data_IF_964985137005
#
_entry.id   IF_964985137005
#
_cell.length_a   1.000
_cell.length_b   1.000
_cell.length_c   1.000
_cell.angle_alpha   90.00
_cell.angle_beta   90.00
_cell.angle_gamma   90.00
#
_symmetry.space_group_name_H-M   'P 1'
#
loop_
_entity.id
_entity.type
_entity.pdbx_description
1 polymer ?
#
# COMPACT_ATOMS: atom_id res chain seq x y z
N UNK A 1 -14.66 -1.62 -34.80
CA UNK A 1 -14.36 -0.99 -33.81
C UNK A 1 -14.66 -0.93 -32.58
N UNK A 2 -16.28 -1.69 -32.25
CA UNK A 2 -16.93 -1.55 -31.07
C UNK A 2 -16.08 -3.09 -29.90
N UNK A 3 -15.61 -3.99 -30.85
CA UNK A 3 -14.75 -5.33 -30.54
C UNK A 3 -13.53 -4.67 -30.39
N UNK A 4 -13.09 -4.17 -31.04
CA UNK A 4 -11.49 -3.72 -30.48
C UNK A 4 -11.15 -2.62 -28.86
N UNK A 5 -12.33 -1.66 -29.05
CA UNK A 5 -12.55 -1.34 -27.71
C UNK A 5 -12.84 -1.76 -26.59
N UNK A 6 -13.92 -3.28 -27.15
CA UNK A 6 -14.37 -3.81 -25.66
C UNK A 6 -13.12 -4.47 -25.13
N UNK A 7 -12.55 -5.20 -25.72
CA UNK A 7 -11.37 -5.57 -25.83
C UNK A 7 -10.25 -4.52 -25.15
N UNK A 8 -10.17 -3.57 -25.53
CA UNK A 8 -8.76 -2.81 -24.34
C UNK A 8 -9.87 -2.68 -23.61
N UNK A 9 -10.85 -2.29 -23.36
CA UNK A 9 -11.37 -2.50 -21.76
C UNK A 9 -11.24 -3.46 -21.11
N UNK A 10 -11.44 -4.81 -21.33
CA UNK A 10 -11.36 -5.90 -21.11
C UNK A 10 -9.58 -6.49 -20.43
N UNK A 11 -8.47 -5.94 -21.43
CA UNK A 11 -7.45 -6.08 -21.07
C UNK A 11 -6.96 -5.34 -20.46
N UNK A 12 -7.26 -3.85 -19.78
CA UNK A 12 -6.76 -3.07 -19.28
C UNK A 12 -8.14 -3.46 -18.05
N UNK A 13 -9.05 -3.91 -17.63
CA UNK A 13 -9.05 -4.43 -16.54
C UNK A 13 -8.49 -5.18 -15.33
N UNK A 14 -7.63 -6.11 -16.24
CA UNK A 14 -6.60 -7.30 -15.47
C UNK A 14 -5.62 -6.87 -15.57
N UNK A 15 -5.03 -6.05 -15.50
CA UNK A 15 -3.81 -5.54 -14.96
C UNK A 15 -4.23 -4.56 -13.59
N UNK A 16 -5.49 -4.45 -12.95
CA UNK A 16 -5.88 -4.27 -11.88
C UNK A 16 -5.80 -5.53 -10.81
N UNK A 17 -5.54 -6.39 -10.91
CA UNK A 17 -5.60 -7.97 -10.34
C UNK A 17 -4.17 -7.97 -9.48
N UNK A 18 -3.64 -7.20 -9.23
CA UNK A 18 -2.56 -7.41 -8.43
C UNK A 18 -2.60 -7.08 -7.18
N UNK A 19 -3.50 -7.26 -6.78
CA UNK A 19 -4.10 -7.61 -5.48
C UNK A 19 -2.63 -7.76 -4.53
N UNK A 20 -1.82 -7.40 -3.91
CA UNK A 20 -0.45 -7.44 -3.24
C UNK A 20 -1.00 -7.08 -1.76
N UNK A 21 -1.18 -7.72 -0.78
CA UNK A 21 -0.88 -7.43 0.28
C UNK A 21 -2.43 -6.38 0.90
N UNK A 22 -2.25 -6.90 3.15
CA UNK A 22 -3.23 -6.64 3.39
C UNK A 22 -3.84 -5.20 3.75
N UNK A 23 -2.71 -4.47 3.20
CA UNK A 23 -2.46 -3.19 4.02
C UNK A 23 -3.04 -2.11 2.31
N UNK A 24 -4.16 -1.26 2.58
CA UNK A 24 -4.51 -0.58 1.58
C UNK A 24 -3.68 0.80 1.71
N UNK A 25 -3.39 1.65 1.00
CA UNK A 25 -2.38 2.30 0.85
C UNK A 25 -3.21 3.57 0.48
N UNK A 26 -3.88 4.65 1.24
CA UNK A 26 -4.39 5.67 1.55
C UNK A 26 -3.72 6.83 0.94
N UNK A 27 -2.33 6.75 1.00
CA UNK A 27 -1.72 7.87 1.24
C UNK A 27 -0.93 8.13 -0.24
N UNK A 28 -1.76 8.75 -1.19
CA UNK A 28 -1.21 8.74 -2.87
C UNK A 28 -0.75 10.19 -2.74
N UNK A 29 -0.72 10.82 -2.15
CA UNK A 29 -0.14 12.25 -2.05
C UNK A 29 1.15 12.92 -0.74
N UNK A 30 1.59 13.28 -1.02
CA UNK A 30 1.72 13.95 0.17
C UNK A 30 1.75 15.02 0.87
N UNK A 31 0.31 15.71 0.22
CA UNK A 31 -0.74 16.67 0.70
C UNK A 31 -1.28 15.57 2.22
N UNK A 32 -1.95 14.52 1.73
CA UNK A 32 -2.70 13.66 2.75
C UNK A 32 -1.34 13.18 4.45
N UNK A 33 -0.25 13.11 4.08
CA UNK A 33 1.15 13.60 5.11
C UNK A 33 0.35 14.72 6.39
N UNK A 34 0.20 15.50 5.60
CA UNK A 34 -0.26 16.90 5.81
C UNK A 34 -1.29 17.26 6.84
N UNK A 35 -2.78 16.46 6.20
CA UNK A 35 -3.59 16.37 6.27
C UNK A 35 -4.66 15.63 6.03
N UNK A 36 -4.95 14.15 6.71
CA UNK A 36 -5.26 12.65 6.89
C UNK A 36 -6.98 12.97 5.72
N UNK A 37 -7.36 13.77 6.71
CA UNK A 37 -9.09 14.54 6.28
C UNK A 37 -8.86 14.94 4.91
N UNK A 38 -9.17 14.10 4.00
CA UNK A 38 -9.33 14.35 2.73
C UNK A 38 -11.09 14.30 2.03
N UNK A 39 -11.76 14.04 2.80
CA UNK A 39 -12.86 14.15 2.41
C UNK A 39 -13.45 15.18 1.57
N UNK A 40 -13.31 16.51 1.98
CA UNK A 40 -13.66 17.75 1.38
C UNK A 40 -12.40 18.44 0.81
N UNK A 41 -11.46 17.69 0.09
CA UNK A 41 -10.45 17.75 -0.60
C UNK A 41 -10.70 18.84 -2.26
N UNK A 42 -10.23 20.29 -2.14
CA UNK A 42 -11.12 20.69 -3.45
C UNK A 42 -9.20 20.95 -4.50
N UNK A 43 -8.73 20.34 -4.13
CA UNK A 43 -7.19 20.30 -4.67
C UNK A 43 -7.16 19.18 -5.95
N UNK A 44 -5.97 19.13 -6.71
CA UNK A 44 -5.50 18.10 -7.41
C UNK A 44 -5.57 16.57 -6.92
N UNK A 45 -5.23 16.55 -5.40
CA UNK A 45 -5.25 15.37 -4.77
C UNK A 45 -6.65 14.96 -4.42
N UNK A 46 -7.57 15.56 -4.69
CA UNK A 46 -9.12 15.41 -4.22
C UNK A 46 -9.61 14.02 -5.52
N UNK A 47 -8.78 14.19 -6.58
CA UNK A 47 -8.76 12.84 -7.56
C UNK A 47 -9.02 11.49 -7.01
N UNK A 48 -8.28 11.00 -6.08
CA UNK A 48 -8.47 10.05 -5.65
C UNK A 48 -9.56 10.15 -4.45
N UNK A 49 -9.67 10.64 -3.41
CA UNK A 49 -10.65 11.46 -2.39
C UNK A 49 -11.86 11.34 -2.18
N UNK A 50 -12.13 12.58 -3.37
CA UNK A 50 -13.16 13.91 -3.80
C UNK A 50 -12.97 14.37 -4.97
N UNK A 51 -13.55 13.57 -5.99
CA UNK A 51 -13.16 13.55 -7.44
C UNK A 51 -14.59 14.68 -7.57
N UNK A 52 -15.37 14.92 -6.97
CA UNK A 52 -16.69 16.20 -7.14
C UNK A 52 -15.54 17.68 -6.58
N UNK A 53 -14.80 17.68 -5.62
CA UNK A 53 -14.15 18.51 -5.38
C UNK A 53 -12.94 19.30 -6.38
N UNK A 54 -12.39 18.60 -7.39
CA UNK A 54 -11.81 19.15 -8.41
C UNK A 54 -12.74 19.54 -9.49
N UNK A 55 -13.51 19.82 -9.38
CA UNK A 55 -14.10 20.63 -10.22
C UNK A 55 -14.18 22.06 -9.49
N UNK A 56 -13.81 22.20 -8.28
CA UNK A 56 -13.42 24.13 -7.70
C UNK A 56 -12.10 24.40 -8.65
N UNK A 57 -11.10 23.41 -9.30
CA UNK A 57 -10.11 23.72 -9.44
C UNK A 57 -10.07 24.81 -10.93
N UNK A 58 -9.48 25.76 -10.69
CA UNK A 58 -9.82 26.35 -12.08
C UNK A 58 -9.43 25.66 -13.30
N UNK A 59 -10.28 26.31 -14.60
CA UNK A 59 -10.34 26.25 -15.73
C UNK A 59 -9.11 25.64 -16.50
N UNK A 60 -8.68 24.15 -17.15
CA UNK A 60 -7.72 24.11 -17.85
C UNK A 60 -6.99 22.43 -17.44
N UNK A 61 -5.64 22.57 -17.48
CA UNK A 61 -4.97 21.43 -17.01
C UNK A 61 -4.41 21.46 -15.73
N UNK A 62 -4.51 20.28 -14.74
CA UNK A 62 -3.58 20.28 -13.49
C UNK A 62 -2.94 19.00 -13.47
N UNK A 63 -1.52 18.80 -13.31
CA UNK A 63 -0.46 18.27 -13.04
C UNK A 63 0.10 17.54 -11.75
N UNK A 64 -0.11 16.72 -11.17
CA UNK A 64 0.88 16.43 -10.09
C UNK A 64 1.62 15.10 -10.32
N UNK A 65 2.95 15.32 -9.34
CA UNK A 65 3.49 13.77 -8.99
C UNK A 65 3.91 13.69 -7.76
N UNK A 66 4.26 12.50 -7.09
CA UNK A 66 4.54 12.17 -5.67
C UNK A 66 5.18 11.38 -5.68
N UNK A 67 6.51 11.34 -5.12
CA UNK A 67 7.60 10.11 -4.70
C UNK A 67 7.45 10.52 -3.05
N UNK A 68 7.03 9.01 -2.77
CA UNK A 68 7.29 8.91 -1.20
C UNK A 68 8.74 7.75 -0.92
N UNK A 69 8.94 7.43 0.60
CA UNK A 69 9.98 6.60 0.65
C UNK A 69 9.41 6.22 1.80
N UNK A 70 9.15 4.69 2.61
CA UNK A 70 8.75 4.60 3.24
C UNK A 70 10.06 3.18 3.85
N UNK A 71 10.17 3.43 5.36
CA UNK A 71 11.05 2.32 5.56
C UNK A 71 9.89 2.28 7.15
N UNK A 72 9.83 0.78 7.36
CA UNK A 72 9.34 0.21 8.60
C UNK A 72 10.27 -0.81 9.69
N UNK A 73 9.91 -1.18 10.53
CA UNK A 73 10.25 -1.92 11.42
C UNK A 73 9.10 -2.45 12.12
N UNK A 74 9.16 -3.54 11.84
CA UNK A 74 8.51 -4.67 12.51
C UNK A 74 9.08 -5.61 14.05
N UNK A 75 8.51 -5.92 15.23
CA UNK A 75 8.89 -6.12 15.74
C UNK A 75 7.97 -7.07 16.62
N UNK A 76 7.73 -8.63 16.78
CA UNK A 76 6.93 -9.38 16.96
C UNK A 76 7.14 -10.13 17.75
N UNK A 77 6.53 -10.14 19.17
CA UNK A 77 6.77 -11.38 20.28
C UNK A 77 5.95 -12.57 20.52
N UNK A 78 6.25 -13.68 20.07
CA UNK A 78 5.51 -14.63 20.26
C UNK A 78 5.94 -15.55 21.49
N UNK A 79 5.14 -15.76 22.03
CA UNK A 79 5.21 -17.05 23.29
C UNK A 79 4.58 -18.31 22.64
N UNK A 80 5.15 -19.04 22.60
CA UNK A 80 4.50 -20.86 22.76
C UNK A 80 5.50 -21.78 23.10
N UNK A 81 5.22 -22.34 24.24
CA UNK A 81 5.78 -23.59 24.76
C UNK A 81 6.33 -24.77 24.27
N UNK A 82 5.82 -24.99 23.23
CA UNK A 82 6.63 -25.72 22.09
C UNK A 82 8.24 -25.10 21.82
N UNK A 83 8.45 -23.51 21.85
CA UNK A 83 9.79 -22.94 21.70
C UNK A 83 10.93 -23.57 22.37
N UNK A 84 12.14 -24.36 21.57
CA UNK A 84 13.29 -25.27 22.20
C UNK A 84 14.09 -24.30 22.42
N UNK A 85 14.63 -22.91 22.23
CA UNK A 85 15.40 -22.37 21.51
C UNK A 85 14.49 -20.51 21.81
N UNK A 86 15.21 -19.87 22.55
CA UNK A 86 14.90 -18.25 22.18
C UNK A 86 15.77 -18.01 21.41
N UNK A 87 15.82 -16.41 20.94
CA UNK A 87 16.55 -15.95 19.74
C UNK A 87 17.99 -15.85 20.76
N UNK A 88 18.31 -15.42 21.26
CA UNK A 88 19.07 -15.63 22.25
C UNK A 88 20.11 -16.95 22.82
N UNK A 89 19.22 -18.18 21.97
CA UNK A 89 19.58 -19.55 22.80
C UNK A 89 19.38 -19.97 24.27
N UNK A 90 18.59 -18.63 24.79
CA UNK A 90 17.63 -19.18 25.70
C UNK A 90 16.66 -20.26 26.21
N UNK A 91 16.55 -21.12 26.40
CA UNK A 91 15.38 -21.96 26.63
C UNK A 91 14.27 -21.14 26.64
N UNK A 92 13.62 -19.82 26.85
CA UNK A 92 12.38 -19.26 27.01
C UNK A 92 11.79 -19.98 25.71
N UNK A 93 10.49 -19.86 26.36
CA UNK A 93 9.31 -19.97 25.34
C UNK A 93 8.51 -18.81 24.42
N UNK A 94 9.53 -17.55 24.71
CA UNK A 94 9.62 -16.60 24.23
C UNK A 94 10.59 -16.09 23.09
N UNK A 95 9.98 -15.80 21.96
CA UNK A 95 10.66 -15.09 21.01
C UNK A 95 10.62 -14.03 20.42
N UNK A 96 11.70 -13.12 20.12
CA UNK A 96 11.55 -12.11 19.36
C UNK A 96 11.80 -12.17 18.15
N UNK A 97 10.55 -11.81 17.05
CA UNK A 97 10.83 -11.52 15.63
C UNK A 97 10.81 -9.99 14.96
N UNK A 98 11.88 -9.92 14.52
CA UNK A 98 12.33 -8.49 13.89
C UNK A 98 12.03 -8.16 12.42
N UNK A 99 11.14 -7.95 11.43
CA UNK A 99 11.33 -7.87 10.51
C UNK A 99 11.53 -5.99 10.03
N UNK A 100 12.44 -5.90 8.62
CA UNK A 100 12.22 -4.28 8.04
C UNK A 100 11.21 -4.75 6.31
N UNK A 101 10.69 -3.54 6.13
CA UNK A 101 10.38 -3.32 5.12
C UNK A 101 10.66 -1.74 4.67
N UNK A 102 11.23 -2.36 3.28
CA UNK A 102 11.52 -0.91 2.69
C UNK A 102 11.02 -0.64 1.59
N UNK A 103 10.94 0.27 0.72
CA UNK A 103 9.72 0.84 0.17
C UNK A 103 10.45 2.30 -0.86
N UNK A 104 11.44 2.37 -1.29
CA UNK A 104 12.65 3.28 -1.55
C UNK A 104 11.81 4.46 -2.66
N UNK A 105 10.75 3.81 -3.35
CA UNK A 105 10.24 4.62 -3.95
C UNK A 105 8.96 4.43 -4.19
N UNK A 106 7.47 5.36 -3.94
CA UNK A 106 5.84 4.71 -3.94
C UNK A 106 5.89 5.95 -4.99
N UNK A 107 5.71 6.11 -6.29
CA UNK A 107 5.32 7.19 -6.81
C UNK A 107 3.54 7.17 -7.27
N UNK A 108 3.16 8.41 -7.46
CA UNK A 108 1.93 8.63 -7.69
C UNK A 108 1.60 9.66 -8.42
N UNK A 109 0.36 9.98 -9.74
CA UNK A 109 0.65 10.68 -10.60
C UNK A 109 -1.16 11.22 -10.55
N UNK A 110 -1.39 12.55 -10.44
CA UNK A 110 -2.74 13.03 -10.43
C UNK A 110 -2.63 13.63 -11.36
N UNK A 111 -3.81 13.97 -12.38
CA UNK A 111 -4.11 14.66 -13.54
C UNK A 111 -5.20 14.92 -13.45
N UNK A 112 -6.10 16.17 -14.14
CA UNK A 112 -7.18 16.44 -14.01
C UNK A 112 -7.31 17.78 -15.04
N UNK A 113 -8.05 17.13 -16.28
CA UNK A 113 -8.74 18.43 -16.97
C UNK A 113 -10.12 19.37 -16.72
N UNK A 114 -9.94 20.42 -15.94
CA UNK A 114 -11.60 21.23 -15.72
C UNK A 114 -12.07 21.89 -17.00
N UNK A 115 -13.36 22.07 -17.22
CA UNK A 115 -13.95 22.92 -18.13
C UNK A 115 -15.20 23.03 -18.06
N UNK A 116 -15.34 24.14 -16.89
CA UNK A 116 -16.88 24.31 -16.57
C UNK A 116 -17.32 23.44 -16.04
N UNK A 117 -18.75 22.51 -15.79
CA UNK A 117 -19.29 21.70 -15.09
C UNK A 117 -18.41 20.32 -15.07
N UNK A 118 -17.74 20.30 -16.21
CA UNK A 118 -16.66 18.96 -16.88
C UNK A 118 -15.47 19.14 -15.88
N UNK A 119 -15.29 17.40 -15.35
CA UNK A 119 -14.03 17.31 -15.27
C UNK A 119 -13.67 15.31 -15.70
N UNK A 120 -12.47 15.49 -16.38
CA UNK A 120 -11.96 14.41 -16.62
C UNK A 120 -10.53 13.96 -15.24
N UNK A 121 -10.58 13.47 -15.43
CA UNK A 121 -9.76 12.73 -14.01
C UNK A 121 -8.95 11.59 -13.78
N UNK A 122 -7.64 11.30 -13.57
CA UNK A 122 -6.74 10.76 -13.93
C UNK A 122 -5.69 10.48 -12.17
N UNK A 123 -5.93 9.07 -11.61
CA UNK A 123 -5.32 9.10 -10.57
C UNK A 123 -4.35 7.45 -10.94
N UNK A 124 -3.40 7.41 -11.12
CA UNK A 124 -2.08 6.23 -11.06
C UNK A 124 -1.47 6.53 -10.28
N UNK A 125 -1.50 5.19 -8.80
CA UNK A 125 -0.86 5.17 -7.55
C UNK A 125 -1.14 3.81 -7.10
N UNK A 126 0.30 3.30 -6.32
CA UNK A 126 -0.35 2.16 -5.52
C UNK A 126 -0.74 1.93 -4.34
N UNK A 127 -2.35 1.73 -5.21
CA UNK A 127 -3.45 1.50 -4.17
C UNK A 127 -3.49 0.56 -2.53
N UNK A 128 -2.50 -0.29 -2.94
CA UNK A 128 -2.58 -1.69 -2.12
C UNK A 128 -1.12 -2.34 -2.30
N UNK A 129 -1.02 -3.54 -1.60
CA UNK A 129 0.58 -4.13 -1.31
C UNK A 129 1.88 -2.89 -0.85
N UNK A 130 2.44 -3.58 0.68
CA UNK A 130 3.38 -3.21 0.94
C UNK A 130 4.56 -3.41 -0.09
N UNK A 131 5.86 -2.98 1.02
CA UNK A 131 7.06 -3.60 0.24
C UNK A 131 6.98 -4.90 1.22
N UNK A 132 8.49 -5.40 0.64
CA UNK A 132 8.40 -6.69 1.18
C UNK A 132 9.13 -6.83 2.51
N UNK A 133 8.37 -7.51 3.46
CA UNK A 133 8.93 -7.53 4.53
C UNK A 133 9.54 -8.44 5.05
N UNK A 134 11.21 -8.28 5.65
CA UNK A 134 12.22 -9.28 5.73
C UNK A 134 12.65 -9.61 6.75
N UNK A 135 12.09 -10.91 7.49
CA UNK A 135 12.44 -11.23 8.54
C UNK A 135 13.89 -11.94 8.75
N UNK A 136 14.61 -11.51 9.82
CA UNK A 136 16.41 -12.58 9.71
C UNK A 136 16.03 -13.63 10.05
N UNK A 137 15.39 -13.93 11.64
CA UNK A 137 15.20 -15.16 11.98
C UNK A 137 14.15 -15.43 11.73
N UNK A 138 13.32 -15.79 10.40
CA UNK A 138 11.94 -16.51 10.36
C UNK A 138 10.77 -15.90 10.66
N UNK A 139 9.80 -16.83 10.85
CA UNK A 139 8.23 -16.04 11.66
C UNK A 139 7.89 -16.95 12.76
N UNK A 140 7.37 -16.38 13.38
CA UNK A 140 6.84 -17.37 14.72
C UNK A 140 5.49 -17.98 13.85
N UNK A 141 4.86 -17.84 13.05
CA UNK A 141 3.54 -18.52 12.44
C UNK A 141 4.52 -19.82 11.97
N UNK A 142 5.88 -19.68 11.36
CA UNK A 142 6.43 -21.13 10.62
C UNK A 142 6.96 -21.43 11.85
N UNK A 143 7.76 -20.98 12.61
CA UNK A 143 8.45 -21.74 13.65
C UNK A 143 7.73 -22.67 14.63
N UNK A 144 6.22 -22.23 14.86
CA UNK A 144 5.66 -22.77 16.17
C UNK A 144 5.27 -24.18 15.21
N UNK A 145 5.16 -23.87 13.53
CA UNK A 145 4.72 -25.34 13.27
C UNK A 145 6.01 -26.46 13.24
N UNK A 146 6.85 -25.98 12.39
CA UNK A 146 8.13 -26.91 12.51
C UNK A 146 8.02 -27.52 14.39
N UNK A 147 7.64 -27.08 15.48
CA UNK A 147 8.18 -26.88 16.47
C UNK A 147 6.87 -28.02 17.06
N UNK A 148 6.00 -28.12 16.57
CA UNK A 148 4.79 -28.88 16.68
C UNK A 148 5.07 -30.05 15.95
N UNK A 149 5.63 -30.04 14.62
CA UNK A 149 6.01 -31.33 14.14
C UNK A 149 7.47 -31.71 14.20
N UNK A 150 8.57 -31.26 15.47
CA UNK A 150 9.30 -32.10 15.51
C UNK A 150 9.35 -32.35 17.35
N UNK A 151 7.89 -32.02 18.03
CA UNK A 151 7.23 -32.66 19.20
C UNK A 151 6.19 -34.36 18.80
N UNK A 152 6.48 -34.25 17.50
CA UNK A 152 5.68 -35.77 16.95
C UNK A 152 6.85 -36.79 16.83
#
# INVERSE_FOLDING_TARGET
MKKIVLSAVLFGSTLSMMAGGYLTNTNQSVTFLRNPAQDANITLNGVYSNPAGVNFLQPGFHFGVNLQSAYQTREIQSAFHAFKYGIDNNSSSDKLFKAEAKAPVIPSLQAAWVNGPLSLQLNLALVGGGGKATYEHGLGSFESKVALLGAL
#
